data_IF_192152977995
#
_entry.id   IF_192152977995
#
_cell.length_a   1.000
_cell.length_b   1.000
_cell.length_c   1.000
_cell.angle_alpha   90.00
_cell.angle_beta   90.00
_cell.angle_gamma   90.00
#
_symmetry.space_group_name_H-M   'P 1'
#
loop_
_entity.id
_entity.type
_entity.pdbx_description
1 polymer ?
#
# COMPACT_ATOMS: atom_id res chain seq x y z
N UNK A 1 -6.57 -19.07 16.29
CA UNK A 1 -7.52 -18.49 15.98
C UNK A 1 -7.70 -17.91 17.19
N UNK A 2 -8.38 -16.66 17.14
CA UNK A 2 -8.71 -15.65 18.50
C UNK A 2 -10.34 -15.76 18.90
N UNK A 3 -10.38 -15.85 20.40
CA UNK A 3 -11.52 -15.83 20.81
C UNK A 3 -11.93 -14.57 20.75
N UNK A 4 -12.87 -13.96 20.00
CA UNK A 4 -13.53 -12.52 20.18
C UNK A 4 -14.41 -12.16 21.07
N UNK A 5 -13.84 -11.92 22.96
CA UNK A 5 -15.09 -12.00 23.46
C UNK A 5 -15.27 -10.67 23.57
N UNK A 6 -15.48 -9.95 22.78
CA UNK A 6 -15.79 -8.73 22.66
C UNK A 6 -17.68 -8.83 22.14
N UNK A 7 -18.29 -8.08 22.35
CA UNK A 7 -20.07 -7.90 22.53
C UNK A 7 -20.22 -7.11 20.68
N UNK A 8 -19.53 -7.83 19.53
CA UNK A 8 -19.64 -7.29 18.34
C UNK A 8 -19.82 -8.52 17.52
N UNK A 9 -20.58 -8.15 16.37
CA UNK A 9 -20.71 -8.68 15.51
C UNK A 9 -19.86 -8.63 13.89
N UNK A 10 -18.86 -8.87 13.04
CA UNK A 10 -18.32 -8.87 12.14
C UNK A 10 -19.07 -9.63 10.84
N UNK A 11 -19.61 -8.91 10.00
CA UNK A 11 -19.87 -9.46 8.75
C UNK A 11 -19.92 -9.40 7.36
N UNK A 12 -19.68 -9.40 6.71
CA UNK A 12 -19.59 -9.05 5.28
C UNK A 12 -21.57 -8.28 4.85
N UNK A 13 -20.74 -7.31 4.00
CA UNK A 13 -21.77 -6.38 3.65
C UNK A 13 -21.42 -5.83 2.40
N UNK A 14 -21.05 -6.71 1.27
CA UNK A 14 -21.07 -6.27 0.14
C UNK A 14 -21.97 -6.36 -1.04
N UNK A 15 -23.19 -7.01 -0.61
CA UNK A 15 -24.34 -7.30 -1.20
C UNK A 15 -25.04 -5.75 -0.75
N UNK A 16 -24.88 -5.27 0.37
CA UNK A 16 -25.74 -3.73 0.88
C UNK A 16 -24.91 -2.39 0.54
N UNK A 17 -23.81 -2.70 -0.07
CA UNK A 17 -23.11 -1.31 -0.66
C UNK A 17 -22.41 -1.46 -1.65
N UNK A 18 -22.69 -0.52 -2.29
CA UNK A 18 -21.00 -0.41 -3.62
C UNK A 18 -20.37 0.68 -3.12
N UNK A 19 -19.21 0.14 -3.92
CA UNK A 19 -17.64 0.77 -3.68
C UNK A 19 -17.20 1.41 -5.13
N UNK A 20 -16.80 2.93 -4.67
CA UNK A 20 -16.08 3.61 -5.70
C UNK A 20 -15.15 4.11 -5.77
N UNK A 21 -14.21 4.25 -6.44
CA UNK A 21 -12.65 5.18 -5.74
C UNK A 21 -13.06 6.37 -6.90
N UNK A 22 -12.69 7.36 -5.87
CA UNK A 22 -12.79 9.00 -6.53
C UNK A 22 -11.44 9.62 -6.50
N UNK A 23 -11.47 10.20 -7.54
CA UNK A 23 -9.65 10.71 -7.68
C UNK A 23 -10.53 12.08 -6.80
N UNK A 24 -11.19 12.15 -6.35
CA UNK A 24 -11.13 13.32 -5.70
C UNK A 24 -12.18 13.47 -4.88
N UNK A 25 -12.05 13.61 -3.21
CA UNK A 25 -13.36 12.54 -2.27
C UNK A 25 -13.90 13.48 -2.07
N UNK A 26 -13.94 14.97 -2.69
CA UNK A 26 -14.58 16.17 -1.83
C UNK A 26 -14.38 16.75 -0.48
N UNK A 27 -13.99 16.10 0.47
CA UNK A 27 -13.17 15.77 1.70
C UNK A 27 -11.82 16.73 1.59
N UNK A 28 -11.92 17.61 2.35
CA UNK A 28 -10.59 18.64 2.77
C UNK A 28 -9.66 18.47 3.40
N UNK A 29 -9.96 17.06 3.94
CA UNK A 29 -9.09 16.63 5.40
C UNK A 29 -8.97 15.23 5.02
N UNK A 30 -7.65 15.24 4.95
CA UNK A 30 -6.89 13.62 4.63
C UNK A 30 -7.24 12.17 5.82
N UNK A 31 -7.33 11.11 5.35
CA UNK A 31 -7.58 10.34 6.17
C UNK A 31 -8.95 10.12 6.87
N UNK A 32 -10.35 11.06 6.42
CA UNK A 32 -11.57 11.08 7.47
C UNK A 32 -12.42 10.31 6.65
N UNK A 33 -13.78 9.83 7.68
CA UNK A 33 -14.71 9.59 6.50
C UNK A 33 -15.93 9.96 7.36
N UNK A 34 -17.02 10.61 6.29
CA UNK A 34 -18.38 10.74 6.73
C UNK A 34 -19.15 10.44 6.02
N UNK A 35 -20.17 9.75 7.06
CA UNK A 35 -21.43 9.16 6.80
C UNK A 35 -22.51 10.31 6.88
N UNK A 36 -23.52 9.71 5.76
CA UNK A 36 -24.85 10.50 5.73
C UNK A 36 -25.75 10.03 6.34
N UNK A 37 -27.16 10.45 6.60
CA UNK A 37 -28.35 10.16 7.08
C UNK A 37 -29.06 8.84 6.19
N UNK A 38 -28.47 8.76 4.49
CA UNK A 38 -28.99 7.63 3.98
C UNK A 38 -28.07 6.29 3.75
N UNK A 39 -27.19 6.37 4.57
CA UNK A 39 -26.14 5.52 5.13
C UNK A 39 -24.72 5.20 4.12
N UNK A 40 -24.92 6.47 3.25
CA UNK A 40 -23.57 6.58 2.07
C UNK A 40 -22.58 7.04 3.33
N UNK A 41 -21.39 6.63 2.64
CA UNK A 41 -20.04 7.71 3.32
C UNK A 41 -19.26 7.67 2.17
N UNK A 42 -18.23 8.44 2.66
CA UNK A 42 -17.46 9.28 1.66
C UNK A 42 -16.03 9.55 2.72
N UNK A 43 -15.15 8.93 2.22
CA UNK A 43 -13.78 8.03 2.88
C UNK A 43 -12.13 9.25 1.63
N UNK A 44 -11.60 9.80 2.82
CA UNK A 44 -10.70 10.58 2.20
C UNK A 44 -9.32 9.66 2.10
N UNK A 45 -8.50 9.32 1.25
CA UNK A 45 -7.11 9.35 1.36
C UNK A 45 -6.01 10.49 1.37
N UNK A 46 -4.83 10.18 1.24
CA UNK A 46 -4.20 11.58 1.83
C UNK A 46 -3.83 12.03 0.55
N UNK A 47 -3.72 13.73 0.64
CA UNK A 47 -3.30 14.18 -0.95
C UNK A 47 -2.38 13.69 -1.50
N UNK A 48 -2.48 14.02 -3.43
CA UNK A 48 -1.86 13.62 -3.94
C UNK A 48 -1.51 14.48 -5.03
N UNK A 49 -1.12 15.09 -5.78
CA UNK A 49 -1.04 15.92 -6.58
C UNK A 49 -1.96 17.52 -6.14
N UNK A 50 -2.31 17.37 -4.95
CA UNK A 50 -2.84 18.51 -5.06
C UNK A 50 -4.51 18.52 -4.65
N UNK A 51 -4.91 16.93 -4.72
CA UNK A 51 -6.20 16.35 -4.61
C UNK A 51 -6.25 15.23 -3.83
N UNK A 52 -7.47 15.52 -2.42
CA UNK A 52 -7.82 14.24 -1.85
C UNK A 52 -8.46 13.27 -2.65
N UNK A 53 -7.42 12.14 -3.30
CA UNK A 53 -8.53 10.97 -3.60
C UNK A 53 -9.16 10.20 -2.81
N UNK A 54 -10.10 9.36 -2.46
CA UNK A 54 -10.70 8.76 -1.81
C UNK A 54 -11.70 7.35 -2.33
N UNK A 55 -13.15 7.38 -1.56
CA UNK A 55 -13.62 6.17 -1.51
C UNK A 55 -15.46 6.70 -1.41
N UNK A 56 -16.11 6.61 -2.12
CA UNK A 56 -17.69 6.79 -2.02
C UNK A 56 -18.23 5.30 -1.69
N UNK A 57 -18.65 4.98 -0.86
CA UNK A 57 -19.00 3.90 -0.35
C UNK A 57 -20.91 4.32 -0.44
N UNK A 58 -22.13 3.46 -1.48
CA UNK A 58 -23.35 4.07 -1.28
C UNK A 58 -24.25 2.79 -0.92
N UNK A 59 -24.90 2.71 -0.44
CA UNK A 59 -25.91 1.80 -0.28
C UNK A 59 -27.26 1.63 -0.85
N UNK A 60 -26.82 -0.13 -1.30
CA UNK A 60 -27.84 -0.62 -2.20
C UNK A 60 -29.24 0.16 -2.34
N UNK A 61 -29.68 0.22 -1.67
CA UNK A 61 -31.55 0.69 -1.19
C UNK A 61 -31.74 2.32 -2.01
N UNK A 62 -30.70 2.72 -1.76
CA UNK A 62 -30.49 4.16 -2.60
C UNK A 62 -30.66 4.23 -3.93
N UNK A 63 -30.70 3.32 -4.71
CA UNK A 63 -29.90 3.26 -6.17
C UNK A 63 -31.03 3.84 -7.16
N UNK A 64 -31.98 4.19 -6.94
CA UNK A 64 -32.91 4.99 -8.05
C UNK A 64 -32.62 5.97 -8.52
N UNK A 65 -31.59 6.94 -7.84
CA UNK A 65 -31.34 8.62 -8.98
C UNK A 65 -29.92 9.04 -8.85
N UNK A 66 -28.82 8.19 -8.40
CA UNK A 66 -27.45 8.45 -8.76
C UNK A 66 -26.30 7.82 -9.36
N UNK A 67 -26.00 7.91 -10.64
CA UNK A 67 -24.99 7.12 -11.45
C UNK A 67 -23.39 7.07 -10.40
N UNK A 68 -23.40 5.35 -10.46
CA UNK A 68 -22.25 5.38 -10.07
C UNK A 68 -21.63 5.32 -11.10
N UNK A 69 -20.68 6.31 -11.22
CA UNK A 69 -19.32 6.21 -12.17
C UNK A 69 -18.98 5.13 -12.76
N UNK A 70 -18.91 3.88 -13.67
CA UNK A 70 -18.39 2.77 -13.24
C UNK A 70 -17.31 3.11 -14.31
N UNK A 71 -15.67 2.63 -15.05
CA UNK A 71 -15.11 1.13 -14.42
C UNK A 71 -13.72 1.49 -15.19
N UNK A 72 -12.80 0.58 -13.75
CA UNK A 72 -11.56 0.62 -13.56
C UNK A 72 -11.16 1.31 -12.12
N UNK A 73 -12.32 1.41 -11.36
CA UNK A 73 -11.81 1.53 -9.97
C UNK A 73 -10.49 1.15 -9.16
N UNK A 74 -10.11 -0.24 -9.42
CA UNK A 74 -9.11 -1.16 -8.73
C UNK A 74 -8.16 -0.54 -9.20
N UNK A 75 -7.41 -0.55 -10.84
CA UNK A 75 -6.29 -0.13 -11.11
C UNK A 75 -5.99 1.73 -10.82
N UNK A 76 -7.13 2.55 -11.04
CA UNK A 76 -6.97 4.01 -10.63
C UNK A 76 -6.33 3.88 -8.88
N UNK A 77 -7.59 3.44 -8.22
CA UNK A 77 -7.00 3.11 -6.52
C UNK A 77 -5.41 2.46 -6.11
N UNK A 78 -5.13 1.29 -7.19
CA UNK A 78 -3.94 0.72 -6.54
C UNK A 78 -3.05 1.74 -7.14
N UNK A 79 -3.29 1.85 -8.70
CA UNK A 79 -2.43 3.26 -8.55
C UNK A 79 -1.76 4.64 -8.00
N UNK A 80 -3.50 4.87 -7.41
CA UNK A 80 -2.91 6.44 -6.55
C UNK A 80 -2.47 5.64 -5.13
N UNK A 81 -2.41 4.25 -4.74
CA UNK A 81 -1.45 3.76 -3.57
C UNK A 81 -0.39 3.65 -3.94
N UNK A 82 0.15 3.39 -5.48
CA UNK A 82 1.36 3.62 -5.36
C UNK A 82 2.41 4.27 -5.49
N UNK A 83 1.21 5.93 -6.01
CA UNK A 83 1.76 6.99 -6.09
C UNK A 83 1.98 7.90 -4.96
N UNK A 84 1.31 7.32 -3.92
CA UNK A 84 1.20 7.56 -2.57
C UNK A 84 2.35 7.32 -1.29
N UNK A 85 2.94 5.70 -2.19
CA UNK A 85 4.01 5.22 -1.97
C UNK A 85 3.44 4.19 -0.34
N UNK A 86 1.84 3.79 -0.78
CA UNK A 86 1.21 3.05 0.31
C UNK A 86 1.18 1.58 -0.53
N UNK A 87 2.06 0.26 0.45
CA UNK A 87 1.56 -0.83 -0.27
C UNK A 87 -0.04 -1.61 0.15
N UNK A 88 0.04 -2.38 -1.03
CA UNK A 88 -1.29 -2.97 -0.48
C UNK A 88 -1.36 -4.66 -0.73
N UNK A 89 -1.40 -5.22 0.36
CA UNK A 89 -1.11 -6.60 0.99
C UNK A 89 -2.27 -6.99 0.18
N UNK A 90 -1.52 -7.64 -0.77
CA UNK A 90 -2.82 -9.00 -2.01
C UNK A 90 -2.50 -10.63 -1.35
N UNK A 91 -3.35 -11.59 -1.42
CA UNK A 91 -2.85 -12.67 -0.90
C UNK A 91 -1.62 -13.53 -1.28
N UNK A 92 -0.59 -13.01 -2.07
CA UNK A 92 1.01 -14.05 -2.43
C UNK A 92 1.38 -13.12 -1.23
N UNK A 93 0.96 -11.88 -0.68
CA UNK A 93 1.87 -10.98 0.09
C UNK A 93 1.63 -11.10 1.12
N UNK A 94 0.38 -12.11 2.16
CA UNK A 94 0.26 -11.92 3.26
C UNK A 94 1.63 -12.67 4.28
N UNK A 95 1.56 -12.24 5.57
CA UNK A 95 2.57 -12.61 6.35
C UNK A 95 4.27 -12.47 5.79
N UNK A 96 4.05 -11.68 4.55
CA UNK A 96 5.62 -11.61 4.66
C UNK A 96 6.04 -10.31 5.17
N UNK A 97 5.67 -9.19 5.88
CA UNK A 97 6.05 -8.09 6.05
C UNK A 97 5.69 -7.96 7.97
N UNK A 98 6.93 -7.51 7.88
CA UNK A 98 6.68 -6.58 9.30
C UNK A 98 6.04 -5.08 8.97
N UNK A 99 5.43 -4.30 9.48
CA UNK A 99 4.32 -2.66 9.17
C UNK A 99 5.58 -2.16 8.68
N UNK A 100 6.81 -1.90 9.05
CA UNK A 100 7.83 -0.97 8.82
C UNK A 100 8.84 -1.48 7.63
N UNK A 101 8.73 -2.43 7.05
CA UNK A 101 9.10 -2.95 5.97
C UNK A 101 8.23 -2.61 4.37
N UNK A 102 7.02 -2.54 4.70
CA UNK A 102 6.36 -1.88 4.00
C UNK A 102 6.02 -0.23 4.15
N UNK A 103 6.41 0.54 5.52
CA UNK A 103 6.77 1.63 5.30
C UNK A 103 5.23 2.11 6.32
N UNK A 104 4.84 1.43 6.94
CA UNK A 104 3.18 1.57 7.34
C UNK A 104 3.17 2.67 8.87
N UNK A 105 4.39 2.54 9.34
CA UNK A 105 4.88 3.63 10.18
C UNK A 105 5.02 4.71 9.97
N UNK A 106 5.01 4.82 8.59
CA UNK A 106 5.56 6.21 7.86
C UNK A 106 4.07 6.97 7.45
N UNK A 107 3.50 5.89 7.00
CA UNK A 107 1.98 6.79 6.12
C UNK A 107 0.72 6.33 7.78
N UNK A 108 0.76 6.07 8.94
CA UNK A 108 0.18 6.10 9.60
C UNK A 108 -0.76 5.14 10.27
N UNK A 109 0.33 3.92 9.45
CA UNK A 109 -0.47 2.31 9.61
C UNK A 109 -0.34 1.86 11.00
N UNK A 110 0.52 2.83 12.01
CA UNK A 110 1.12 1.85 13.33
C UNK A 110 0.90 3.24 14.08
N UNK A 111 0.40 3.17 15.21
CA UNK A 111 0.44 4.04 16.72
C UNK A 111 0.89 3.22 17.70
N UNK A 112 2.09 3.81 18.20
CA UNK A 112 3.43 4.10 19.11
C UNK A 112 2.38 4.23 20.21
N UNK A 113 1.90 4.90 20.55
CA UNK A 113 0.86 5.37 21.38
C UNK A 113 -0.05 4.82 22.34
N UNK A 114 -1.20 3.93 21.26
CA UNK A 114 -2.12 2.59 21.66
C UNK A 114 -1.59 2.15 22.51
N UNK A 115 -2.68 1.42 22.90
CA UNK A 115 -3.27 0.39 23.59
C UNK A 115 -2.51 -0.83 23.27
N UNK A 116 -2.58 -1.90 24.10
CA UNK A 116 -1.56 -3.50 23.27
C UNK A 116 -2.46 -4.10 22.21
N UNK A 117 -2.02 -4.61 21.12
CA UNK A 117 -2.35 -5.53 19.97
C UNK A 117 -1.20 -6.29 19.82
N UNK A 118 -1.64 -7.40 19.68
CA UNK A 118 -0.64 -8.25 18.98
C UNK A 118 0.64 -8.40 18.11
N UNK A 119 1.59 -9.08 17.94
CA UNK A 119 2.91 -8.76 17.65
C UNK A 119 3.23 -7.06 18.09
N UNK A 120 2.55 -6.92 18.77
CA UNK A 120 3.28 -5.09 19.29
C UNK A 120 4.69 -5.26 19.54
N UNK A 121 5.19 -5.96 20.08
CA UNK A 121 6.63 -6.39 20.74
C UNK A 121 7.30 -6.33 19.39
N UNK A 122 7.47 -7.14 18.46
CA UNK A 122 8.19 -6.47 17.25
C UNK A 122 8.13 -5.33 16.67
N UNK A 123 6.98 -5.12 16.64
CA UNK A 123 7.24 -3.59 15.87
C UNK A 123 7.07 -2.45 16.85
N UNK A 124 7.24 -2.63 18.05
CA UNK A 124 7.47 -1.21 19.09
C UNK A 124 9.37 -1.50 19.56
N UNK A 125 10.03 -2.91 19.06
CA UNK A 125 11.45 -3.04 19.20
C UNK A 125 12.12 -2.34 17.96
N UNK A 126 11.44 -2.81 16.82
CA UNK A 126 12.19 -2.18 15.59
C UNK A 126 11.74 -0.48 15.36
N UNK A 127 10.90 0.09 16.10
CA UNK A 127 10.90 1.74 16.03
C UNK A 127 12.00 1.68 17.25
N UNK A 128 11.98 1.60 18.33
CA UNK A 128 12.65 2.12 19.85
C UNK A 128 14.05 1.61 19.47
N UNK A 129 14.75 0.40 19.16
CA UNK A 129 15.98 -0.27 19.65
C UNK A 129 16.85 -0.19 18.55
N UNK A 130 16.10 -0.29 17.21
CA UNK A 130 16.35 -0.79 16.18
C UNK A 130 16.40 0.37 14.73
N UNK A 131 17.29 0.15 13.54
CA UNK A 131 17.19 0.88 12.31
C UNK A 131 16.21 0.15 11.20
N UNK A 132 15.17 0.51 10.80
CA UNK A 132 15.04 -0.07 9.91
C UNK A 132 15.31 -0.30 8.59
N UNK A 133 16.19 -1.99 8.51
CA UNK A 133 17.18 -1.66 7.33
C UNK A 133 16.55 -2.22 5.83
N UNK A 134 15.03 -2.50 6.00
CA UNK A 134 14.58 -2.58 4.75
C UNK A 134 13.29 -1.91 4.69
N UNK A 135 12.56 -1.35 3.27
CA UNK A 135 11.75 -0.06 3.33
C UNK A 135 11.32 -0.68 1.88
N UNK A 136 10.18 -0.16 1.73
CA UNK A 136 9.68 -0.40 0.39
C UNK A 136 10.26 0.92 -0.58
N UNK A 137 10.31 0.54 -1.82
CA UNK A 137 10.85 1.49 -2.72
C UNK A 137 9.68 1.32 -3.69
N UNK A 138 9.53 2.92 -4.30
CA UNK A 138 8.85 2.88 -5.76
C UNK A 138 9.43 1.92 -6.92
N UNK A 139 9.34 1.69 -7.72
CA UNK A 139 9.74 1.04 -8.97
C UNK A 139 9.07 0.90 -10.05
N UNK A 140 9.28 0.79 -11.55
CA UNK A 140 9.07 0.50 -12.71
C UNK A 140 9.42 -0.81 -13.01
N UNK A 141 9.07 -1.45 -13.74
CA UNK A 141 9.42 -2.73 -14.44
C UNK A 141 9.52 -2.09 -16.18
N UNK A 142 11.02 -2.93 -16.35
CA UNK A 142 11.50 -2.43 -18.05
C UNK A 142 10.80 -3.74 -19.00
N UNK A 143 10.34 -3.92 -19.84
CA UNK A 143 9.52 -4.88 -20.67
C UNK A 143 8.47 -5.15 -20.57
N UNK A 144 7.96 -6.52 -21.39
CA UNK A 144 6.15 -7.20 -21.83
C UNK A 144 6.41 -7.95 -20.94
N UNK A 145 7.52 -8.25 -19.37
CA UNK A 145 7.51 -9.76 -18.76
C UNK A 145 6.62 -8.87 -17.57
N UNK A 146 5.33 -9.48 -17.13
CA UNK A 146 4.55 -9.40 -16.00
C UNK A 146 5.61 -9.95 -14.99
N UNK A 147 5.69 -8.45 -13.70
CA UNK A 147 6.00 -8.97 -12.65
C UNK A 147 4.77 -9.30 -11.32
N UNK A 148 4.80 -10.02 -10.78
CA UNK A 148 3.75 -9.87 -9.58
C UNK A 148 4.28 -10.13 -8.33
N UNK A 149 2.63 -9.70 -7.53
CA UNK A 149 3.07 -9.76 -6.07
C UNK A 149 4.31 -10.96 -5.57
N UNK A 150 4.98 -10.73 -4.60
CA UNK A 150 5.54 -11.74 -3.98
C UNK A 150 6.42 -12.47 -4.37
N UNK A 151 7.05 -11.98 -5.75
CA UNK A 151 8.23 -11.94 -6.29
C UNK A 151 9.73 -11.62 -5.61
N UNK A 152 10.52 -12.59 -5.41
CA UNK A 152 12.21 -11.95 -4.94
C UNK A 152 13.00 -10.68 -6.10
N UNK A 153 13.20 -10.04 -5.44
CA UNK A 153 14.12 -8.75 -5.96
C UNK A 153 15.44 -9.23 -5.75
N UNK A 154 16.02 -8.80 -6.73
CA UNK A 154 17.70 -9.71 -6.49
C UNK A 154 18.42 -8.21 -6.85
N UNK A 155 19.70 -7.41 -6.65
CA UNK A 155 20.23 -6.89 -6.60
C UNK A 155 21.78 -7.36 -7.56
N UNK A 156 21.89 -6.94 -8.58
CA UNK A 156 23.30 -7.22 -9.10
C UNK A 156 24.43 -7.41 -8.29
N UNK A 157 25.05 -8.17 -8.45
CA UNK A 157 25.99 -8.60 -7.59
C UNK A 157 26.33 -9.30 -6.15
N UNK A 158 25.40 -9.05 -5.86
CA UNK A 158 24.72 -9.76 -4.72
C UNK A 158 23.59 -10.90 -4.82
N UNK A 159 23.93 -12.21 -6.04
CA UNK A 159 23.08 -13.22 -6.02
C UNK A 159 22.70 -14.27 -5.42
N UNK A 160 23.73 -14.40 -4.17
CA UNK A 160 23.51 -15.35 -3.57
C UNK A 160 22.11 -15.57 -2.64
N UNK A 161 21.14 -14.11 -2.41
CA UNK A 161 20.21 -14.57 -1.36
C UNK A 161 19.34 -13.41 -2.99
N UNK A 162 18.16 -13.31 -2.41
CA UNK A 162 17.00 -12.34 -2.82
C UNK A 162 17.61 -10.88 -1.66
N UNK A 163 17.55 -9.78 -2.52
CA UNK A 163 17.46 -8.27 -1.92
C UNK A 163 16.35 -7.60 -0.95
N UNK A 164 15.33 -8.78 -1.75
CA UNK A 164 13.78 -7.78 -1.31
C UNK A 164 12.71 -8.81 -2.15
N UNK A 165 11.43 -8.12 -1.68
CA UNK A 165 10.30 -9.30 -2.49
C UNK A 165 9.30 -7.96 -2.98
N UNK A 166 8.88 -8.15 -4.35
CA UNK A 166 7.15 -7.18 -4.93
C UNK A 166 6.62 -6.87 -4.11
N UNK A 167 6.40 -6.24 -3.01
CA UNK A 167 5.30 -5.72 -2.05
C UNK A 167 3.46 -5.81 -2.64
N UNK A 168 3.83 -5.00 -3.96
CA UNK A 168 2.54 -4.73 -4.73
C UNK A 168 3.20 -4.50 -6.34
N UNK A 169 2.34 -5.07 -7.16
CA UNK A 169 2.55 -4.61 -8.35
C UNK A 169 1.13 -3.92 -9.31
N UNK A 170 1.00 -3.25 -9.85
CA UNK A 170 -0.15 -2.81 -10.39
C UNK A 170 0.28 -2.37 -12.11
N UNK A 171 -0.96 -2.63 -12.69
CA UNK A 171 -0.79 -2.15 -14.01
C UNK A 171 -1.57 -0.94 -14.42
N UNK A 172 -1.18 0.31 -15.01
CA UNK A 172 -1.67 1.49 -15.37
C UNK A 172 -1.52 1.87 -16.45
N UNK A 173 -2.00 2.32 -17.81
CA UNK A 173 -1.54 3.19 -18.95
C UNK A 173 -0.82 2.31 -19.38
N UNK A 174 -1.00 0.53 -19.21
CA UNK A 174 0.34 -0.27 -19.81
C UNK A 174 1.36 -0.07 -19.89
N UNK A 175 1.98 0.53 -18.21
CA UNK A 175 2.83 0.00 -17.22
C UNK A 175 2.66 -0.45 -16.47
N UNK A 176 3.77 -0.99 -15.97
CA UNK A 176 3.80 -1.61 -14.98
C UNK A 176 4.41 -0.85 -13.72
N UNK A 177 3.83 -0.68 -12.47
CA UNK A 177 4.26 0.11 -11.38
C UNK A 177 4.26 -0.74 -10.04
N UNK A 178 5.64 -0.72 -9.41
CA UNK A 178 5.64 -1.53 -8.14
C UNK A 178 5.39 -1.04 -7.16
N UNK A 179 5.78 -1.37 -5.84
CA UNK A 179 6.41 -0.86 -5.06
C UNK A 179 6.73 -2.02 -4.49
N UNK A 180 8.16 -2.23 -4.34
CA UNK A 180 9.22 -2.96 -3.55
C UNK A 180 10.20 -2.99 -2.57
N UNK A 181 10.12 -4.03 -1.54
CA UNK A 181 10.64 -4.19 -0.31
C UNK A 181 12.23 -3.80 -0.73
N UNK A 182 13.23 -3.40 -0.07
CA UNK A 182 14.60 -3.27 -0.17
C UNK A 182 15.91 -2.84 0.60
N UNK A 183 16.55 -3.17 0.79
CA UNK A 183 17.48 -2.83 1.84
C UNK A 183 17.89 -1.46 1.95
N UNK A 184 17.56 -0.45 2.52
CA UNK A 184 17.72 1.09 2.27
C UNK A 184 18.91 1.93 1.41
N UNK A 185 20.17 1.03 2.15
CA UNK A 185 21.21 1.34 2.35
C UNK A 185 22.03 1.04 0.77
N UNK A 186 21.42 -0.31 -0.04
CA UNK A 186 21.69 -0.67 -1.24
C UNK A 186 20.58 0.34 -2.20
N UNK A 187 19.21 0.76 -1.88
CA UNK A 187 18.44 1.04 -2.79
C UNK A 187 18.84 2.58 -3.10
N UNK A 188 19.38 3.10 -2.33
CA UNK A 188 20.09 4.74 -2.05
C UNK A 188 21.70 4.72 -2.44
N UNK A 189 22.00 3.51 -3.41
CA UNK A 189 23.41 4.05 -3.90
C UNK A 189 23.14 3.91 -5.13
N UNK A 190 23.70 5.08 -5.46
CA UNK A 190 23.90 5.21 -6.87
C UNK A 190 24.43 4.50 -7.67
N UNK A 191 23.69 3.64 -9.17
CA UNK A 191 23.53 2.88 -10.14
C UNK A 191 24.01 1.29 -9.69
N UNK A 192 23.01 1.16 -8.31
CA UNK A 192 22.41 0.11 -7.71
C UNK A 192 21.41 -0.32 -9.08
N UNK A 193 21.55 -1.86 -9.88
CA UNK A 193 20.62 -2.38 -10.16
C UNK A 193 19.93 -3.56 -9.60
N UNK A 194 18.57 -3.58 -10.02
CA UNK A 194 17.86 -4.54 -9.65
C UNK A 194 16.93 -5.16 -10.28
N UNK A 195 16.55 -6.44 -9.76
CA UNK A 195 16.16 -7.09 -11.06
C UNK A 195 14.84 -8.28 -10.64
N UNK A 196 13.93 -8.46 -11.20
CA UNK A 196 12.72 -9.54 -10.73
C UNK A 196 13.32 -10.83 -11.64
N UNK A 197 13.25 -12.51 -11.41
CA UNK A 197 13.78 -13.05 -12.21
C UNK A 197 12.24 -14.15 -12.54
N UNK A 198 12.30 -14.49 -13.79
CA UNK A 198 10.62 -15.40 -13.91
C UNK A 198 10.93 -16.29 -15.05
N UNK A 199 10.83 -17.30 -15.62
CA UNK A 199 10.66 -18.16 -16.31
C UNK A 199 11.49 -17.72 -17.61
N UNK A 200 10.79 -16.42 -17.90
CA UNK A 200 11.31 -15.62 -19.53
C UNK A 200 12.02 -15.37 -19.24
N UNK A 201 12.85 -14.54 -17.94
CA UNK A 201 13.78 -13.55 -17.91
C UNK A 201 14.04 -13.10 -16.57
N UNK A 202 15.45 -12.00 -16.51
CA UNK A 202 15.08 -10.90 -15.77
C UNK A 202 14.94 -9.95 -16.45
N UNK A 203 13.99 -9.31 -15.42
CA UNK A 203 13.55 -7.75 -15.68
C UNK A 203 14.28 -6.94 -14.63
N UNK A 204 14.42 -5.70 -15.80
CA UNK A 204 15.48 -4.70 -14.75
C UNK A 204 13.98 -4.10 -14.58
N UNK A 205 14.18 -3.45 -12.82
CA UNK A 205 13.50 -2.47 -12.33
C UNK A 205 14.31 -0.84 -12.30
N UNK A 206 13.18 0.46 -12.32
CA UNK A 206 14.00 1.55 -12.56
C UNK A 206 13.35 2.06 -10.74
N UNK A 207 14.17 1.90 -9.91
CA UNK A 207 13.63 2.11 -8.35
C UNK A 207 13.56 3.91 -8.21
N UNK A 208 13.19 4.15 -7.59
CA UNK A 208 13.07 5.52 -6.97
C UNK A 208 12.47 5.74 -5.50
N UNK A 209 12.72 6.54 -5.00
CA UNK A 209 12.39 6.81 -3.11
C UNK A 209 10.94 7.41 -3.31
N UNK A 210 10.05 6.63 -2.32
CA UNK A 210 8.85 6.89 -2.07
C UNK A 210 8.63 8.54 -1.72
N UNK A 211 7.21 8.97 -2.24
CA UNK A 211 6.99 10.46 -1.95
C UNK A 211 7.31 11.15 -0.11
N UNK A 212 8.15 9.95 0.48
CA UNK A 212 8.07 10.44 1.81
C UNK A 212 9.79 10.32 2.50
N UNK A 213 10.45 10.91 3.14
CA UNK A 213 11.96 10.09 3.93
C UNK A 213 11.50 8.80 4.45
N UNK A 214 12.09 7.89 4.14
CA UNK A 214 12.63 6.28 4.48
C UNK A 214 13.19 6.29 5.89
N UNK A 215 14.02 7.30 6.32
CA UNK A 215 14.87 7.33 7.54
C UNK A 215 14.51 8.12 8.59
N UNK A 216 12.97 8.63 8.54
CA UNK A 216 12.80 8.77 9.60
C UNK A 216 11.44 8.04 10.29
N UNK A 217 11.42 8.21 11.59
CA UNK A 217 10.93 7.79 12.52
C UNK A 217 9.73 8.52 12.84
N UNK A 218 8.65 7.21 12.66
CA UNK A 218 6.85 7.70 12.73
C UNK A 218 6.67 8.38 12.07
N UNK A 219 4.89 8.56 12.36
CA UNK A 219 4.49 9.23 10.48
C UNK A 219 5.11 9.94 10.53
N UNK A 220 5.05 10.51 9.70
CA UNK A 220 4.87 11.64 8.22
C UNK A 220 4.08 12.80 8.47
N UNK A 221 2.90 12.41 8.92
CA UNK A 221 1.55 13.12 9.38
C UNK A 221 0.96 13.22 10.66
N UNK A 222 1.89 13.06 11.63
CA UNK A 222 1.02 13.13 13.24
C UNK A 222 2.20 14.53 13.30
#
# INVERSE_FOLDING_TARGET
>A
MFVLRSKCKVRDCTADYQLAFLPGSGLSSPMRVQWDEQGNATASLRVLNGTTPGFQLVASKVQAEQEVQEVNGDDNFEFALQQLGIAYVSQPTVEMFIPQAINFDLVGGVSFSKGCYPGQEIVARSHYLGKVKRRVFQATATGSLAVTAGQDVWLAGKENEPAGAVATAVNFNGQQYLLVELPVDDAEQSGATFTVKNDAGAIALNVQPPPYDVHQKGSVFE
#
